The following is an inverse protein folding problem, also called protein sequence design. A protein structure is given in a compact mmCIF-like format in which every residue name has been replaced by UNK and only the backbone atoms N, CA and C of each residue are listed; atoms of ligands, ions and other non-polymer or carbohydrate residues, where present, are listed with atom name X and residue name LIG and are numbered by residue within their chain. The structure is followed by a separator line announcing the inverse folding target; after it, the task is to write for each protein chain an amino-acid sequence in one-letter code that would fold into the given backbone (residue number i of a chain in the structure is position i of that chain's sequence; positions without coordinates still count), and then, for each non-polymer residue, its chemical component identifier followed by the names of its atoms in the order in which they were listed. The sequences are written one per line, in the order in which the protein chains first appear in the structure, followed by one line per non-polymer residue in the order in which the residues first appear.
data_IF_986178510550
#
_entry.id   IF_986178510550
#
_cell.length_a   1.000
_cell.length_b   1.000
_cell.length_c   1.000
_cell.angle_alpha   90.00
_cell.angle_beta   90.00
_cell.angle_gamma   90.00
#
_symmetry.space_group_name_H-M   'P 1'
#
loop_
_entity.id
_entity.type
_entity.pdbx_description
1 polymer ?
#
# COMPACT_ATOMS: atom_id res chain seq x y z
N UNK A 1 11.76 -34.33 -38.61
CA UNK A 1 12.26 -34.90 -36.85
C UNK A 1 12.63 -33.52 -35.90
N UNK A 2 12.71 -33.35 -34.64
CA UNK A 2 13.20 -32.58 -33.91
C UNK A 2 14.43 -32.31 -33.98
N UNK A 3 15.50 -31.74 -34.82
CA UNK A 3 16.74 -31.35 -34.47
C UNK A 3 16.55 -30.60 -33.63
N UNK A 4 17.99 -30.28 -32.60
CA UNK A 4 18.40 -29.25 -31.31
C UNK A 4 19.92 -29.32 -31.70
N UNK A 5 20.71 -28.50 -32.16
CA UNK A 5 21.91 -28.04 -31.80
C UNK A 5 22.32 -27.57 -30.41
N UNK A 6 22.70 -28.68 -29.91
CA UNK A 6 23.37 -28.51 -28.75
C UNK A 6 24.84 -27.99 -28.31
N UNK A 7 25.30 -27.40 -29.89
CA UNK A 7 26.31 -26.40 -29.90
C UNK A 7 26.55 -25.09 -29.16
N UNK A 8 25.04 -24.64 -29.10
CA UNK A 8 25.02 -23.52 -28.40
C UNK A 8 24.06 -23.35 -26.74
N UNK A 9 24.42 -24.81 -26.35
CA UNK A 9 23.98 -24.86 -25.33
C UNK A 9 24.24 -23.87 -24.15
N UNK A 10 25.41 -22.89 -23.89
CA UNK A 10 25.95 -22.34 -22.53
C UNK A 10 25.83 -23.12 -21.60
N UNK A 11 25.37 -22.58 -20.43
CA UNK A 11 25.03 -23.21 -19.01
C UNK A 11 23.34 -23.86 -18.78
N UNK A 12 22.91 -24.14 -20.04
CA UNK A 12 21.36 -25.08 -19.90
C UNK A 12 21.93 -26.80 -20.22
N UNK A 13 21.25 -27.01 -19.57
CA UNK A 13 20.76 -28.91 -19.45
C UNK A 13 20.92 -29.21 -20.32
N UNK A 14 20.92 -30.25 -21.12
CA UNK A 14 20.13 -31.30 -22.53
C UNK A 14 19.12 -31.06 -22.29
N UNK A 15 18.14 -31.11 -20.84
CA UNK A 15 16.94 -30.98 -20.92
C UNK A 15 16.20 -29.67 -21.18
N UNK A 16 16.65 -28.52 -20.76
CA UNK A 16 16.25 -27.60 -21.02
C UNK A 16 16.44 -27.01 -22.16
N UNK A 17 17.29 -27.58 -22.83
CA UNK A 17 17.29 -27.44 -24.39
C UNK A 17 16.64 -28.07 -25.09
N UNK A 18 15.97 -29.11 -24.53
CA UNK A 18 15.06 -30.28 -25.45
C UNK A 18 13.77 -29.58 -24.95
N UNK A 19 13.33 -29.37 -24.05
CA UNK A 19 12.12 -28.72 -23.51
C UNK A 19 11.99 -27.05 -24.06
N UNK A 20 12.74 -26.14 -24.30
CA UNK A 20 13.03 -24.73 -24.91
C UNK A 20 13.02 -24.83 -26.37
N UNK A 21 13.28 -25.74 -26.93
CA UNK A 21 13.40 -25.97 -28.07
C UNK A 21 11.51 -26.66 -29.05
N UNK A 22 11.51 -27.52 -28.22
CA UNK A 22 9.68 -27.78 -28.32
C UNK A 22 9.21 -26.76 -28.10
N UNK A 23 9.17 -26.60 -27.01
CA UNK A 23 7.76 -25.09 -26.56
C UNK A 23 8.05 -24.01 -27.63
N UNK A 24 9.28 -23.59 -28.18
CA UNK A 24 9.60 -22.43 -29.05
C UNK A 24 8.72 -23.11 -30.27
N UNK A 25 8.63 -24.65 -30.53
CA UNK A 25 8.03 -24.61 -31.97
C UNK A 25 6.88 -25.09 -31.90
N UNK A 26 6.06 -25.55 -30.46
CA UNK A 26 4.98 -25.25 -30.50
C UNK A 26 4.02 -23.78 -30.31
N UNK A 27 4.71 -23.07 -29.58
CA UNK A 27 4.47 -21.74 -29.69
C UNK A 27 4.09 -20.74 -30.90
N UNK A 28 5.87 -21.14 -31.73
CA UNK A 28 5.78 -20.99 -33.07
C UNK A 28 5.22 -21.14 -34.04
N UNK A 29 3.93 -22.03 -33.85
CA UNK A 29 2.83 -23.08 -34.77
C UNK A 29 3.30 -23.61 -35.37
N UNK A 30 4.47 -24.17 -35.30
CA UNK A 30 5.81 -25.19 -36.23
C UNK A 30 5.13 -26.81 -36.28
N UNK A 31 4.84 -26.98 -35.04
CA UNK A 31 4.47 -28.30 -34.07
C UNK A 31 2.56 -27.60 -34.11
N UNK A 32 2.11 -28.77 -34.80
CA UNK A 32 0.29 -28.14 -34.81
C UNK A 32 -0.34 -28.80 -33.71
N UNK A 33 -1.17 -28.22 -33.26
CA UNK A 33 -2.42 -28.87 -31.98
C UNK A 33 -2.67 -29.96 -32.59
N UNK A 34 -2.83 -31.74 -31.53
CA UNK A 34 -2.93 -32.87 -31.59
C UNK A 34 -1.91 -33.63 -33.05
N UNK A 35 -0.91 -32.86 -32.88
CA UNK A 35 0.44 -33.04 -33.65
C UNK A 35 1.15 -34.34 -32.71
N UNK A 36 1.36 -35.68 -33.31
CA UNK A 36 1.77 -36.44 -32.48
C UNK A 36 3.60 -36.05 -32.76
N UNK A 37 4.20 -35.97 -31.06
CA UNK A 37 5.97 -36.11 -31.00
C UNK A 37 6.31 -37.16 -31.13
N UNK A 38 7.61 -37.92 -31.46
CA UNK A 38 8.53 -38.55 -31.23
C UNK A 38 8.54 -39.38 -30.15
N UNK A 39 8.70 -40.72 -29.94
CA UNK A 39 9.00 -41.18 -28.59
C UNK A 39 10.13 -40.63 -27.87
N UNK A 40 9.94 -40.94 -26.42
CA UNK A 40 11.13 -40.70 -25.53
C UNK A 40 12.11 -41.19 -26.10
N UNK A 41 12.61 -42.77 -26.57
CA UNK A 41 13.45 -43.35 -27.27
C UNK A 41 14.03 -42.93 -28.21
N UNK A 42 13.11 -42.74 -29.52
CA UNK A 42 13.41 -42.27 -30.75
C UNK A 42 13.60 -40.89 -30.96
N UNK A 43 13.34 -39.52 -29.89
CA UNK A 43 13.89 -38.77 -29.49
C UNK A 43 15.68 -38.79 -29.24
N UNK A 44 15.36 -39.58 -27.89
CA UNK A 44 16.92 -39.56 -27.40
C UNK A 44 18.11 -40.49 -28.66
N UNK A 45 17.38 -41.18 -29.16
CA UNK A 45 18.50 -42.05 -30.26
C UNK A 45 18.46 -41.30 -31.28
N UNK A 46 18.01 -40.01 -32.01
CA UNK A 46 18.00 -39.28 -32.41
C UNK A 46 19.03 -37.87 -32.27
N UNK A 47 18.86 -37.47 -31.09
CA UNK A 47 19.50 -36.39 -30.44
C UNK A 47 20.92 -36.50 -29.56
N UNK A 48 20.78 -37.95 -29.72
CA UNK A 48 22.24 -38.20 -29.10
C UNK A 48 22.41 -38.58 -27.63
N UNK A 49 21.57 -38.45 -26.69
CA UNK A 49 21.10 -38.13 -25.76
C UNK A 49 20.01 -38.96 -24.28
N UNK A 50 20.27 -39.15 -23.37
CA UNK A 50 19.50 -40.19 -22.11
C UNK A 50 17.98 -40.03 -22.70
N UNK A 51 17.49 -41.45 -22.73
CA UNK A 51 15.92 -41.00 -22.57
C UNK A 51 15.36 -40.43 -21.40
N UNK A 52 16.06 -40.43 -19.71
CA UNK A 52 15.53 -39.61 -19.15
C UNK A 52 15.28 -37.69 -19.57
N UNK A 53 16.63 -37.60 -20.29
CA UNK A 53 16.73 -36.35 -20.57
C UNK A 53 15.14 -35.55 -21.43
N UNK A 54 14.88 -36.69 -22.36
CA UNK A 54 13.81 -36.45 -22.89
C UNK A 54 12.66 -36.70 -22.21
N UNK A 55 12.49 -37.99 -21.31
CA UNK A 55 11.46 -37.89 -20.46
C UNK A 55 11.53 -36.53 -19.70
N UNK A 56 12.15 -36.03 -19.27
CA UNK A 56 12.22 -34.85 -17.84
C UNK A 56 11.54 -34.30 -18.35
N UNK A 57 12.15 -33.48 -20.01
CA UNK A 57 11.73 -32.48 -20.75
C UNK A 57 10.52 -32.22 -21.22
N UNK A 58 10.31 -33.85 -21.40
CA UNK A 58 8.27 -34.14 -22.07
C UNK A 58 7.44 -34.01 -20.83
N UNK A 59 8.04 -34.43 -20.12
CA UNK A 59 7.09 -34.43 -18.50
C UNK A 59 7.00 -32.88 -17.83
N UNK A 60 8.23 -31.66 -18.37
CA UNK A 60 8.02 -30.48 -17.68
C UNK A 60 7.00 -29.76 -18.88
N UNK A 61 6.86 -29.74 -20.07
CA UNK A 61 5.59 -30.09 -21.24
C UNK A 61 4.45 -30.18 -21.09
N UNK A 62 4.15 -31.66 -20.53
CA UNK A 62 2.95 -31.72 -20.29
C UNK A 62 2.33 -31.06 -19.09
N UNK A 63 3.79 -31.01 -17.58
CA UNK A 63 3.35 -30.03 -16.63
C UNK A 63 3.02 -28.71 -16.71
N UNK A 64 3.26 -28.13 -17.96
CA UNK A 64 2.66 -26.72 -18.34
C UNK A 64 1.75 -26.57 -19.46
N UNK A 65 1.17 -28.04 -19.77
CA UNK A 65 -0.13 -28.12 -20.28
C UNK A 65 0.33 -28.06 -22.03
N UNK A 66 1.35 -27.63 -22.38
CA UNK A 66 1.89 -27.53 -24.01
C UNK A 66 1.71 -28.96 -24.68
N UNK A 67 2.08 -30.11 -23.91
CA UNK A 67 1.53 -31.47 -24.23
C UNK A 67 0.75 -32.36 -23.34
N UNK A 68 -0.03 -33.49 -23.64
CA UNK A 68 -0.75 -34.48 -23.53
C UNK A 68 0.10 -35.87 -23.66
N UNK A 69 -0.21 -36.60 -22.92
CA UNK A 69 -0.06 -38.01 -23.30
C UNK A 69 -1.14 -38.86 -23.23
N UNK A 70 -1.38 -40.20 -24.18
CA UNK A 70 -2.48 -40.64 -24.13
C UNK A 70 -1.94 -42.16 -23.88
N UNK A 71 -2.19 -43.53 -23.60
CA UNK A 71 -1.65 -44.07 -22.97
C UNK A 71 -1.45 -45.01 -24.35
N UNK A 72 -0.28 -46.28 -24.68
CA UNK A 72 0.07 -46.73 -25.77
C UNK A 72 -0.34 -46.48 -27.18
N UNK A 73 -0.55 -45.15 -27.15
CA UNK A 73 -0.77 -44.07 -28.69
C UNK A 73 0.51 -42.86 -28.63
N UNK A 74 1.39 -42.37 -27.24
CA UNK A 74 2.20 -41.23 -27.15
C UNK A 74 1.95 -40.05 -26.61
N UNK A 75 2.76 -38.49 -26.91
CA UNK A 75 3.03 -37.58 -26.87
C UNK A 75 2.36 -36.66 -28.02
N UNK A 76 1.01 -35.98 -27.45
CA UNK A 76 0.86 -35.21 -28.44
C UNK A 76 0.45 -33.07 -28.23
N UNK A 77 1.01 -32.30 -28.89
CA UNK A 77 0.91 -31.22 -28.52
C UNK A 77 -0.24 -30.82 -28.01
N UNK A 78 -1.15 -30.12 -27.06
CA UNK A 78 -2.42 -29.58 -27.01
C UNK A 78 -2.97 -28.17 -28.03
N UNK A 79 -4.10 -28.10 -27.59
CA UNK A 79 -5.14 -27.62 -28.57
C UNK A 79 -5.29 -25.95 -27.96
N UNK A 80 -3.83 -26.04 -27.23
CA UNK A 80 -3.35 -24.11 -26.50
C UNK A 80 -3.11 -23.25 -27.03
N UNK A 81 -2.67 -23.81 -29.01
CA UNK A 81 -1.89 -22.69 -29.53
C UNK A 81 -2.96 -22.06 -30.78
N UNK A 82 -4.41 -22.99 -30.85
CA UNK A 82 -5.32 -21.80 -31.26
C UNK A 82 -6.12 -20.78 -30.29
N UNK A 83 -5.63 -20.89 -29.07
CA UNK A 83 -5.64 -19.38 -27.72
C UNK A 83 -4.62 -18.58 -28.26
N UNK A 84 -3.74 -18.79 -27.66
CA UNK A 84 -2.20 -18.33 -28.45
C UNK A 84 -2.50 -17.27 -29.25
N UNK A 85 -2.80 -17.82 -30.44
CA UNK A 85 -2.84 -17.16 -32.31
C UNK A 85 -3.93 -16.62 -32.55
N UNK A 86 -5.37 -16.54 -31.88
CA UNK A 86 -6.55 -15.72 -32.34
C UNK A 86 -6.91 -14.59 -31.64
N UNK A 87 -5.76 -14.24 -30.81
CA UNK A 87 -5.62 -12.53 -30.52
C UNK A 87 -4.22 -12.14 -29.63
N UNK A 88 -3.84 -12.13 -30.33
CA UNK A 88 -1.82 -11.30 -30.48
C UNK A 88 -3.20 -10.23 -30.23
N UNK A 89 -2.68 -9.03 -29.27
CA UNK A 89 -3.07 -8.04 -29.26
C UNK A 89 -1.93 -7.31 -30.17
N UNK A 90 -2.17 -6.71 -31.60
CA UNK A 90 -1.36 -6.27 -31.97
C UNK A 90 -0.03 -5.02 -30.90
N UNK A 91 0.76 -5.07 -31.75
CA UNK A 91 1.82 -4.62 -30.30
C UNK A 91 1.65 -3.32 -30.31
N UNK A 92 0.76 -3.04 -29.28
CA UNK A 92 0.09 -1.66 -28.83
C UNK A 92 1.35 -0.60 -29.14
N UNK A 93 0.97 0.28 -30.60
CA UNK A 93 1.73 1.03 -30.93
C UNK A 93 1.94 2.15 -29.41
N UNK A 94 3.46 1.62 -29.16
CA UNK A 94 4.18 2.23 -28.02
C UNK A 94 3.42 4.07 -27.84
N UNK A 95 2.28 4.10 -27.36
CA UNK A 95 1.87 5.22 -26.59
C UNK A 95 3.16 5.56 -25.92
N UNK A 96 4.17 6.41 -26.61
CA UNK A 96 5.04 6.85 -25.43
C UNK A 96 4.72 7.29 -24.34
N UNK A 97 4.78 6.36 -23.28
CA UNK A 97 4.91 6.05 -21.49
C UNK A 97 5.59 7.69 -21.58
N UNK A 98 5.08 8.55 -20.99
CA UNK A 98 6.37 9.57 -21.12
C UNK A 98 7.31 8.98 -19.80
N UNK A 99 8.08 8.98 -20.29
CA UNK A 99 9.61 8.84 -19.82
C UNK A 99 9.34 8.93 -18.30
N UNK A 100 8.66 7.68 -17.35
CA UNK A 100 8.92 8.20 -15.91
C UNK A 100 10.23 9.29 -15.48
N UNK A 101 9.76 10.41 -15.31
CA UNK A 101 11.06 11.01 -15.69
C UNK A 101 11.75 10.85 -14.21
N UNK A 102 13.11 10.61 -14.88
CA UNK A 102 13.68 10.10 -14.16
C UNK A 102 14.38 11.16 -13.26
N UNK A 103 13.67 11.20 -11.74
CA UNK A 103 13.63 12.40 -11.03
C UNK A 103 15.39 12.31 -10.38
N UNK A 104 16.04 11.99 -11.17
CA UNK A 104 17.56 12.13 -10.62
C UNK A 104 17.98 13.35 -11.03
N UNK A 105 18.28 13.75 -9.40
CA UNK A 105 18.34 15.20 -9.25
C UNK A 105 17.63 15.76 -9.40
N UNK A 106 16.61 16.98 -8.53
CA UNK A 106 15.96 17.80 -8.48
C UNK A 106 17.09 18.98 -8.98
N UNK A 107 16.97 19.86 -9.39
CA UNK A 107 18.43 21.07 -9.61
C UNK A 107 18.04 21.69 -8.25
N UNK A 108 19.57 22.00 -8.14
CA UNK A 108 20.12 22.20 -6.55
C UNK A 108 19.24 24.07 -6.47
N UNK A 109 18.10 23.50 -5.71
CA UNK A 109 17.16 25.11 -5.15
C UNK A 109 18.15 26.13 -4.20
N UNK A 110 18.34 27.06 -4.24
CA UNK A 110 19.05 28.71 -3.56
C UNK A 110 18.73 28.12 -2.08
N UNK A 111 16.98 27.70 -1.91
CA UNK A 111 16.47 28.05 -1.09
C UNK A 111 15.10 27.35 -1.54
N UNK A 112 14.82 26.22 -0.51
CA UNK A 112 13.27 25.49 -0.68
C UNK A 112 11.80 25.77 0.25
N UNK A 113 11.35 26.32 0.19
CA UNK A 113 10.12 27.05 0.58
C UNK A 113 8.85 25.89 0.55
N UNK A 114 9.06 25.01 -0.41
CA UNK A 114 7.72 24.00 -0.32
C UNK A 114 8.11 22.91 -0.50
N UNK A 115 8.97 21.81 -0.25
CA UNK A 115 9.55 20.43 0.38
C UNK A 115 9.35 20.76 2.22
N UNK A 116 8.33 20.31 2.67
CA UNK A 116 8.12 20.24 3.70
C UNK A 116 8.83 18.57 4.30
N UNK A 117 10.47 18.74 3.72
CA UNK A 117 11.23 17.78 3.96
C UNK A 117 11.73 18.16 5.33
N UNK A 118 12.18 16.79 5.64
CA UNK A 118 13.12 16.22 7.33
C UNK A 118 14.62 16.76 6.24
N UNK A 119 15.06 17.71 7.03
CA UNK A 119 16.46 17.76 7.12
C UNK A 119 17.63 16.78 7.37
N UNK A 120 18.19 15.94 6.07
CA UNK A 120 19.00 15.35 6.31
C UNK A 120 19.84 14.96 7.62
N UNK A 121 20.10 16.32 7.92
CA UNK A 121 21.32 16.20 8.65
C UNK A 121 21.22 15.60 10.19
N UNK A 122 19.93 16.26 10.48
CA UNK A 122 19.19 16.39 11.74
C UNK A 122 18.86 14.53 12.13
N UNK A 123 18.55 13.51 11.12
CA UNK A 123 18.33 12.59 11.23
C UNK A 123 19.33 11.62 12.09
N UNK A 124 19.07 10.97 13.55
CA UNK A 124 19.90 10.62 13.60
C UNK A 124 20.37 8.87 13.76
N UNK A 125 21.08 8.80 12.40
CA UNK A 125 21.43 7.55 11.58
C UNK A 125 22.02 6.85 12.42
N UNK A 126 23.25 7.60 13.36
CA UNK A 126 23.58 6.35 14.32
C UNK A 126 23.06 5.46 14.78
N UNK A 127 21.79 6.23 15.78
CA UNK A 127 21.14 6.24 16.79
C UNK A 127 20.49 4.77 16.22
N UNK A 128 19.45 5.44 15.12
CA UNK A 128 18.59 3.91 14.54
C UNK A 128 19.83 3.00 14.36
N UNK A 129 20.73 3.01 13.68
CA UNK A 129 21.48 1.79 13.58
C UNK A 129 21.98 1.11 14.58
N UNK A 130 22.31 2.03 15.53
CA UNK A 130 22.00 0.93 17.00
C UNK A 130 20.92 0.39 17.58
N UNK A 131 20.02 1.01 17.57
CA UNK A 131 18.57 0.70 18.09
C UNK A 131 18.43 -1.13 17.08
N UNK A 132 18.45 -0.21 15.91
CA UNK A 132 18.46 -1.73 14.52
C UNK A 132 18.62 -2.92 15.30
N UNK A 133 20.15 -2.78 15.24
CA UNK A 133 21.01 -3.62 15.41
C UNK A 133 20.36 -4.66 16.75
N UNK A 134 20.12 -3.77 18.02
CA UNK A 134 19.78 -4.36 19.69
C UNK A 134 18.87 -4.88 19.33
N UNK A 135 17.63 -4.85 18.45
CA UNK A 135 16.42 -5.32 18.15
C UNK A 135 16.28 -6.87 17.42
N UNK A 136 17.31 -6.82 16.21
CA UNK A 136 18.18 -8.08 15.23
C UNK A 136 18.99 -8.99 16.46
N UNK A 137 19.78 -8.52 17.34
CA UNK A 137 20.79 -9.34 18.16
C UNK A 137 20.02 -9.59 19.44
N UNK A 138 18.21 -9.63 19.24
CA UNK A 138 17.26 -10.03 21.02
C UNK A 138 17.54 -11.54 20.43
N UNK A 139 17.84 -11.92 19.39
CA UNK A 139 16.96 -13.40 18.63
C UNK A 139 15.62 -13.19 19.88
N UNK A 140 15.24 -12.71 19.53
CA UNK A 140 13.59 -12.60 19.85
C UNK A 140 12.43 -13.40 18.60
N UNK A 141 12.54 -14.44 18.76
CA UNK A 141 11.30 -15.59 17.78
C UNK A 141 10.02 -14.58 17.63
N UNK A 142 9.23 -13.61 17.69
CA UNK A 142 8.49 -12.53 17.62
C UNK A 142 8.52 -11.87 16.33
N UNK A 143 9.90 -11.67 16.03
CA UNK A 143 10.08 -10.77 14.86
C UNK A 143 10.05 -11.52 13.52
N UNK A 144 9.96 -12.96 13.53
CA UNK A 144 10.06 -14.30 12.62
C UNK A 144 8.23 -14.27 12.43
N UNK A 145 7.05 -13.96 13.72
CA UNK A 145 6.10 -14.48 13.60
C UNK A 145 5.35 -13.15 12.72
N UNK A 146 3.87 -13.44 12.25
CA UNK A 146 3.06 -12.72 11.62
C UNK A 146 2.22 -11.77 12.78
N UNK A 147 2.69 -10.34 12.56
CA UNK A 147 1.91 -9.51 13.20
C UNK A 147 0.68 -9.48 13.06
N UNK A 148 -0.18 -8.73 14.33
CA UNK A 148 -1.63 -8.73 14.50
C UNK A 148 -1.43 -7.83 13.14
N UNK A 149 -3.04 -7.71 12.54
CA UNK A 149 -3.36 -7.18 11.53
C UNK A 149 -3.22 -5.44 12.17
N UNK A 150 -3.31 -4.84 13.21
CA UNK A 150 -3.32 -3.56 14.00
C UNK A 150 -1.94 -3.25 13.97
N UNK A 151 -1.20 -4.16 13.63
CA UNK A 151 0.74 -3.61 13.86
C UNK A 151 1.47 -4.09 15.38
N UNK A 152 2.72 -4.24 15.11
CA UNK A 152 2.96 -4.85 16.34
C UNK A 152 2.53 -4.34 17.70
N UNK A 153 2.69 -5.03 18.68
CA UNK A 153 1.94 -4.73 20.34
C UNK A 153 3.00 -3.63 20.60
N UNK A 154 4.60 -4.35 20.42
CA UNK A 154 5.67 -3.09 20.91
C UNK A 154 5.20 -1.94 20.31
N UNK A 155 4.87 -2.00 19.03
CA UNK A 155 4.78 -0.24 18.82
C UNK A 155 3.66 0.13 18.97
N UNK A 156 2.44 -0.18 19.00
CA UNK A 156 1.14 -0.32 19.79
C UNK A 156 1.09 0.88 21.19
N UNK A 157 1.83 -0.16 21.99
CA UNK A 157 2.60 0.40 23.72
C UNK A 157 3.55 1.28 23.49
N UNK A 158 4.17 1.45 22.80
CA UNK A 158 5.38 2.86 22.37
C UNK A 158 4.26 3.64 21.90
N UNK A 159 3.29 3.87 20.79
CA UNK A 159 2.57 4.84 20.94
C UNK A 159 1.81 5.57 22.41
N UNK A 160 0.90 4.55 22.52
CA UNK A 160 0.06 5.01 23.68
C UNK A 160 0.93 5.31 24.78
N UNK A 161 1.73 5.32 25.39
CA UNK A 161 3.13 5.75 26.07
C UNK A 161 3.13 7.23 25.51
N UNK A 162 3.87 7.13 24.02
CA UNK A 162 3.86 8.73 23.98
C UNK A 162 2.67 9.60 23.22
N UNK A 163 1.27 8.93 23.33
CA UNK A 163 0.54 9.69 23.34
C UNK A 163 0.17 10.39 24.81
N UNK A 164 0.31 9.35 26.11
CA UNK A 164 0.06 9.91 27.47
C UNK A 164 1.18 10.76 27.67
N UNK A 165 2.03 10.87 27.10
CA UNK A 165 3.17 11.42 27.67
C UNK A 165 3.19 13.04 27.01
N UNK A 166 2.92 13.18 26.06
CA UNK A 166 2.65 14.19 24.48
C UNK A 166 1.27 14.88 25.04
N UNK A 167 0.60 13.98 25.32
CA UNK A 167 -0.92 14.77 24.76
C UNK A 167 -2.03 14.52 25.97
N UNK A 168 -1.71 13.46 26.97
CA UNK A 168 -1.93 12.96 28.03
C UNK A 168 -3.49 12.53 28.00
N UNK A 169 -3.51 12.14 26.69
CA UNK A 169 -4.86 10.97 26.37
C UNK A 169 -4.14 9.71 26.86
N UNK A 170 -5.34 8.67 27.16
CA UNK A 170 -5.84 8.29 27.42
C UNK A 170 -6.23 7.14 26.92
N UNK A 171 -5.07 6.01 26.29
CA UNK A 171 -5.34 5.29 24.53
C UNK A 171 -5.26 3.43 24.92
N UNK A 172 -5.80 2.94 25.23
CA UNK A 172 -5.19 1.08 25.28
C UNK A 172 -4.57 0.41 23.75
N UNK A 173 -3.84 -0.08 23.95
CA UNK A 173 -3.17 -0.91 23.00
C UNK A 173 -4.58 -1.56 22.15
N UNK A 174 -5.46 -1.48 21.96
CA UNK A 174 -6.45 -2.34 21.21
C UNK A 174 -7.10 -1.13 20.42
N UNK A 175 -7.31 -0.32 20.69
CA UNK A 175 -7.71 1.37 19.89
C UNK A 175 -6.75 1.35 18.75
N UNK A 176 -5.46 1.51 18.82
CA UNK A 176 -4.59 1.87 18.23
C UNK A 176 -4.26 1.14 16.64
N UNK A 177 -4.19 1.23 15.42
CA UNK A 177 -3.90 0.55 14.43
C UNK A 177 -2.87 1.30 13.36
N UNK A 178 -1.78 1.04 13.16
CA UNK A 178 -0.65 1.15 12.62
C UNK A 178 -0.80 0.96 11.10
N UNK A 179 -0.84 2.00 10.28
CA UNK A 179 -0.96 2.15 8.74
C UNK A 179 0.70 2.50 8.30
N UNK A 180 1.40 2.19 7.14
CA UNK A 180 1.38 3.04 6.14
C UNK A 180 1.42 4.23 5.23
N UNK A 181 1.72 5.16 6.17
CA UNK A 181 0.68 6.57 6.18
C UNK A 181 -0.93 6.67 6.37
N UNK A 182 -0.93 8.12 6.39
CA UNK A 182 -2.44 8.78 6.74
C UNK A 182 -3.11 8.55 5.36
N UNK A 183 -2.95 8.29 4.49
CA UNK A 183 -3.66 8.01 2.99
C UNK A 183 -3.71 6.38 3.15
N UNK A 184 -3.75 5.43 3.73
CA UNK A 184 -3.83 4.06 4.10
C UNK A 184 -4.63 4.04 4.68
N UNK A 185 -4.85 4.68 6.11
CA UNK A 185 -5.74 4.88 7.41
C UNK A 185 -6.87 5.61 6.60
N UNK A 186 -6.78 6.90 5.92
CA UNK A 186 -7.76 7.04 5.45
C UNK A 186 -8.98 6.39 4.46
N UNK A 187 -8.33 5.62 3.56
CA UNK A 187 -8.95 4.62 2.84
C UNK A 187 -9.15 3.60 3.57
N UNK A 188 -8.79 3.14 4.49
CA UNK A 188 -9.46 1.69 5.95
C UNK A 188 -10.74 2.36 6.36
N UNK A 189 -10.76 3.68 6.70
CA UNK A 189 -11.51 4.39 7.77
C UNK A 189 -12.95 4.76 7.05
N UNK A 190 -12.70 4.47 5.44
CA UNK A 190 -13.98 4.48 4.29
C UNK A 190 -14.66 3.02 4.43
N UNK A 191 -13.87 1.87 4.39
CA UNK A 191 -14.51 1.00 4.54
C UNK A 191 -15.00 0.37 5.88
N UNK A 192 -14.50 1.03 7.10
CA UNK A 192 -15.05 0.96 8.06
C UNK A 192 -16.98 1.72 8.39
N UNK A 193 -16.33 2.74 7.96
CA UNK A 193 -17.77 3.49 8.27
C UNK A 193 -19.03 3.78 7.00
N UNK A 194 -18.67 2.88 6.12
CA UNK A 194 -19.77 3.01 5.04
C UNK A 194 -19.30 4.38 3.98
N UNK A 195 -19.41 3.55 2.69
CA UNK A 195 -19.69 4.26 1.51
C UNK A 195 -20.63 5.08 1.32
N UNK A 196 -22.08 4.84 2.30
CA UNK A 196 -22.99 5.69 1.94
C UNK A 196 -23.05 6.94 2.85
N UNK A 197 -22.28 7.21 3.82
CA UNK A 197 -22.08 8.49 4.54
C UNK A 197 -21.26 9.64 3.89
N UNK A 198 -21.36 10.44 4.11
CA UNK A 198 -21.57 11.88 3.77
C UNK A 198 -20.20 12.35 4.90
N UNK A 199 -18.92 12.68 4.07
CA UNK A 199 -17.79 13.13 4.00
C UNK A 199 -17.84 14.85 4.50
N UNK A 200 -17.39 15.68 5.01
CA UNK A 200 -17.40 16.87 5.18
C UNK A 200 -15.79 16.91 5.52
N UNK A 201 -14.95 18.14 4.95
CA UNK A 201 -13.84 18.11 4.98
C UNK A 201 -13.61 19.92 4.61
N UNK A 202 -12.52 20.46 5.51
CA UNK A 202 -12.43 21.87 5.45
C UNK A 202 -11.92 22.47 4.10
N UNK A 203 -12.30 23.27 4.04
CA UNK A 203 -12.18 24.33 2.84
C UNK A 203 -11.72 25.89 2.92
N UNK A 204 -10.76 26.30 2.72
CA UNK A 204 -9.13 25.40 2.37
C UNK A 204 -8.92 24.53 3.12
N UNK A 205 -8.43 23.28 2.82
CA UNK A 205 -7.60 22.00 3.58
C UNK A 205 -7.16 21.33 2.93
N UNK A 206 -6.47 19.88 4.29
CA UNK A 206 -6.10 19.03 3.18
C UNK A 206 -6.05 18.28 1.92
N UNK A 207 -6.75 18.58 0.88
CA UNK A 207 -7.31 18.86 -0.70
C UNK A 207 -7.35 16.72 -0.68
N UNK A 208 -5.98 16.09 -0.23
CA UNK A 208 -5.99 14.98 -0.68
C UNK A 208 -6.75 13.81 0.06
N UNK A 209 -7.08 14.22 1.40
CA UNK A 209 -8.11 13.20 2.50
C UNK A 209 -9.38 13.49 1.10
N UNK A 210 -9.90 14.56 1.17
CA UNK A 210 -11.27 14.67 0.44
C UNK A 210 -11.46 13.67 -1.49
N UNK A 211 -10.17 14.11 -1.90
CA UNK A 211 -9.30 13.11 -2.67
C UNK A 211 -9.70 11.39 -2.65
N UNK A 212 -8.93 11.25 -1.52
CA UNK A 212 -9.20 9.96 -1.14
C UNK A 212 -10.52 9.15 -0.92
N UNK A 213 -11.42 9.62 -0.42
CA UNK A 213 -12.57 9.47 -0.07
C UNK A 213 -13.22 9.17 -1.27
N UNK A 214 -13.24 10.41 -1.58
CA UNK A 214 -13.84 10.31 -3.26
C UNK A 214 -13.18 8.92 -4.22
N UNK A 215 -12.15 8.69 -4.12
CA UNK A 215 -11.92 7.66 -4.68
C UNK A 215 -12.17 6.13 -4.11
N UNK A 216 -12.52 6.09 -2.98
CA UNK A 216 -12.99 4.93 -2.47
C UNK A 216 -14.67 5.01 -2.01
N UNK A 217 -15.14 6.39 -2.82
CA UNK A 217 -16.56 5.70 -3.13
C UNK A 217 -17.35 6.33 -2.40
N UNK A 218 -17.03 7.28 -1.24
CA UNK A 218 -17.58 8.22 -0.45
C UNK A 218 -17.84 9.51 -1.18
N UNK A 219 -19.17 10.29 -0.54
CA UNK A 219 -19.42 11.16 -1.18
C UNK A 219 -18.33 12.44 -0.39
N UNK A 220 -18.05 13.41 -0.57
CA UNK A 220 -17.42 14.38 0.04
C UNK A 220 -17.54 15.89 -0.62
N UNK A 221 -17.88 17.09 0.76
CA UNK A 221 -18.54 17.84 0.74
C UNK A 221 -17.26 19.39 1.26
N UNK A 222 -16.89 19.88 0.67
CA UNK A 222 -15.91 20.86 1.33
C UNK A 222 -17.06 21.83 2.28
N UNK A 223 -16.09 22.00 3.75
CA UNK A 223 -17.26 23.02 4.46
C UNK A 223 -16.30 24.10 4.53
N UNK A 224 -16.82 25.37 4.42
CA UNK A 224 -16.02 26.40 4.62
C UNK A 224 -15.33 26.51 6.54
N UNK A 225 -14.05 27.50 6.44
CA UNK A 225 -13.16 27.34 7.49
C UNK A 225 -13.81 29.06 7.80
N UNK A 226 -13.94 29.15 9.24
CA UNK A 226 -13.40 31.02 9.57
C UNK A 226 -12.19 30.93 10.76
N UNK A 227 -12.33 32.10 11.46
CA UNK A 227 -11.01 32.23 12.13
C UNK A 227 -10.73 31.13 13.65
N UNK A 228 -11.38 30.59 13.39
CA UNK A 228 -12.00 29.61 14.86
C UNK A 228 -11.89 28.06 14.11
N UNK A 229 -11.50 27.79 12.82
CA UNK A 229 -11.28 26.55 12.28
C UNK A 229 -12.87 26.40 10.92
N UNK A 230 -13.36 25.16 11.05
CA UNK A 230 -14.14 24.91 10.29
C UNK A 230 -15.77 25.12 10.94
N UNK A 231 -16.67 26.08 9.80
CA UNK A 231 -17.55 26.32 10.40
C UNK A 231 -19.00 24.97 10.66
N UNK A 232 -19.20 25.14 11.93
CA UNK A 232 -20.45 24.13 12.24
C UNK A 232 -21.71 23.94 12.12
N UNK A 233 -22.05 25.25 11.51
CA UNK A 233 -23.35 26.04 10.94
C UNK A 233 -23.49 25.34 9.35
N UNK A 234 -22.22 25.42 8.96
CA UNK A 234 -22.37 25.04 7.26
C UNK A 234 -22.21 23.64 7.58
N UNK A 235 -21.65 22.64 8.67
CA UNK A 235 -21.20 21.38 8.61
C UNK A 235 -22.76 20.88 8.47
N UNK A 236 -23.44 21.63 9.53
CA UNK A 236 -24.70 20.48 9.75
C UNK A 236 -25.68 21.13 8.44
N UNK A 237 -25.63 22.00 7.93
CA UNK A 237 -26.47 22.55 7.06
C UNK A 237 -26.07 21.13 5.67
N UNK A 238 -24.73 20.80 5.93
CA UNK A 238 -24.28 19.95 4.54
C UNK A 238 -24.62 18.65 4.67
N UNK A 239 -25.56 17.74 5.89
CA UNK A 239 -25.66 16.76 6.24
C UNK A 239 -24.77 15.58 6.10
N UNK A 240 -23.47 16.03 6.19
CA UNK A 240 -22.56 15.44 6.71
C UNK A 240 -22.62 14.57 7.92
N UNK A 241 -22.20 13.01 7.84
CA UNK A 241 -22.21 12.31 9.09
C UNK A 241 -20.89 12.51 9.60
N UNK A 242 -19.97 12.44 8.89
CA UNK A 242 -18.47 12.63 9.15
C UNK A 242 -17.64 13.74 9.31
N UNK A 243 -16.82 14.23 9.78
CA UNK A 243 -15.97 14.95 9.37
C UNK A 243 -14.65 14.82 9.51
N UNK A 244 -13.56 15.53 8.81
CA UNK A 244 -12.49 15.46 9.27
C UNK A 244 -11.83 16.85 8.97
N UNK A 245 -11.17 17.20 10.01
CA UNK A 245 -10.01 18.10 10.93
C UNK A 245 -9.04 18.41 11.21
N UNK A 246 -8.24 19.56 11.54
CA UNK A 246 -7.08 19.55 11.62
C UNK A 246 -6.95 20.58 12.63
N UNK A 247 -7.07 20.46 14.12
CA UNK A 247 -7.59 21.14 15.21
C UNK A 247 -6.54 21.84 15.75
N UNK A 248 -5.57 21.24 15.54
CA UNK A 248 -3.71 21.45 16.55
C UNK A 248 -3.38 23.07 15.73
N UNK A 249 -3.64 22.33 14.49
CA UNK A 249 -2.63 23.75 13.49
C UNK A 249 -3.37 23.13 12.31
N UNK A 250 -4.10 23.69 11.87
CA UNK A 250 -5.23 23.68 10.73
C UNK A 250 -4.16 23.79 9.17
N UNK A 251 -4.01 22.81 8.60
CA UNK A 251 -3.38 23.04 7.26
C UNK A 251 -4.56 23.50 5.74
N UNK A 252 -3.65 24.66 5.01
CA UNK A 252 -2.84 25.44 5.10
C UNK A 252 -2.46 26.50 6.00
N UNK A 253 -3.97 26.89 6.97
CA UNK A 253 -3.57 28.56 6.97
C UNK A 253 -2.97 28.44 8.45
N UNK A 254 -2.62 27.61 9.43
CA UNK A 254 -1.92 27.32 10.46
C UNK A 254 -3.08 28.07 11.69
N UNK A 255 -4.33 27.54 11.21
CA UNK A 255 -5.71 28.58 12.82
C UNK A 255 -5.72 27.45 13.62
N UNK A 256 -4.98 27.55 15.18
CA UNK A 256 -5.55 26.70 16.38
C UNK A 256 -7.01 26.95 16.25
N UNK A 257 -7.79 25.90 16.33
CA UNK A 257 -8.81 26.07 16.55
C UNK A 257 -9.25 25.50 18.11
N UNK A 258 -9.88 26.59 18.57
CA UNK A 258 -10.02 27.10 19.69
C UNK A 258 -11.08 26.44 20.73
N UNK A 259 -11.01 26.34 21.98
CA UNK A 259 -12.08 25.25 22.88
C UNK A 259 -13.46 25.19 22.61
N UNK A 260 -13.92 26.62 22.26
CA UNK A 260 -15.31 26.79 22.46
C UNK A 260 -15.64 25.83 20.64
N UNK A 261 -15.06 26.28 19.74
CA UNK A 261 -15.09 25.83 18.55
C UNK A 261 -14.97 23.95 18.61
N UNK A 262 -13.81 23.58 19.34
CA UNK A 262 -14.01 22.00 19.72
C UNK A 262 -15.36 21.66 20.32
N UNK A 263 -15.53 22.12 21.57
CA UNK A 263 -17.23 21.81 22.21
C UNK A 263 -18.14 21.76 20.82
N UNK A 264 -18.15 22.53 20.14
CA UNK A 264 -19.59 22.70 19.06
C UNK A 264 -19.19 21.28 18.28
N UNK A 265 -18.19 21.46 17.63
CA UNK A 265 -17.61 19.70 16.71
C UNK A 265 -18.27 18.63 17.67
N UNK A 266 -17.84 18.53 19.26
CA UNK A 266 -18.13 17.18 19.79
C UNK A 266 -19.87 17.44 19.85
N UNK A 267 -20.74 18.63 20.10
CA UNK A 267 -22.14 18.85 20.11
C UNK A 267 -22.59 18.27 19.02
N UNK A 268 -21.95 18.71 17.69
CA UNK A 268 -22.34 18.39 16.61
C UNK A 268 -22.47 16.62 16.13
N UNK A 269 -21.27 16.36 16.67
CA UNK A 269 -21.01 14.95 16.90
C UNK A 269 -22.01 14.02 17.39
N UNK A 270 -22.25 14.56 18.77
CA UNK A 270 -23.39 14.09 19.40
C UNK A 270 -24.61 13.87 19.50
N UNK A 271 -24.90 15.23 18.25
CA UNK A 271 -26.50 15.29 17.82
C UNK A 271 -27.06 14.21 16.92
N UNK A 272 -26.23 13.31 16.66
CA UNK A 272 -26.81 12.38 15.51
C UNK A 272 -26.31 11.18 15.14
N UNK A 273 -26.63 10.18 15.69
CA UNK A 273 -26.22 8.59 15.18
C UNK A 273 -25.35 8.16 14.66
N UNK A 274 -24.22 7.75 14.50
CA UNK A 274 -23.58 7.68 13.27
C UNK A 274 -22.72 8.77 12.83
N UNK A 275 -23.07 9.77 13.49
CA UNK A 275 -21.59 10.94 13.73
C UNK A 275 -20.69 10.79 13.96
N UNK A 276 -19.50 11.02 13.60
CA UNK A 276 -18.24 10.86 13.99
C UNK A 276 -16.94 12.23 13.14
N UNK A 277 -15.93 12.52 14.19
CA UNK A 277 -14.67 13.51 13.97
C UNK A 277 -13.67 12.49 13.32
N UNK A 278 -13.11 12.88 11.99
CA UNK A 278 -11.68 12.01 12.43
C UNK A 278 -10.67 13.58 12.22
N UNK A 279 -9.90 13.69 13.56
CA UNK A 279 -8.71 14.66 14.18
C UNK A 279 -7.53 14.20 13.10
N UNK A 280 -6.87 15.13 12.19
CA UNK A 280 -5.91 14.85 12.17
C UNK A 280 -5.30 15.50 12.81
N UNK A 281 -3.87 15.51 13.00
CA UNK A 281 -3.18 15.91 14.40
C UNK A 281 -1.43 15.54 13.72
N UNK A 282 -1.20 16.00 12.50
CA UNK A 282 -0.14 15.72 11.48
C UNK A 282 0.98 16.40 12.05
N UNK A 283 1.38 17.30 12.79
CA UNK A 283 2.41 17.87 13.18
C UNK A 283 2.72 18.78 14.58
N UNK A 284 1.28 18.33 15.60
CA UNK A 284 1.53 17.92 16.62
C UNK A 284 2.99 18.49 17.72
N UNK A 285 3.81 17.66 17.35
CA UNK A 285 5.23 17.49 17.96
C UNK A 285 5.99 19.19 18.20
N UNK A 286 5.57 19.68 17.25
CA UNK A 286 6.21 20.90 17.38
C UNK A 286 5.77 22.34 17.26
N UNK A 287 5.44 22.54 18.26
CA UNK A 287 4.64 23.57 18.73
C UNK A 287 5.75 24.36 20.19
N UNK A 288 5.84 25.66 19.02
CA UNK A 288 7.13 26.48 19.48
C UNK A 288 7.12 27.60 20.74
N UNK A 289 5.54 27.79 21.05
CA UNK A 289 4.89 28.26 22.08
C UNK A 289 3.95 27.91 23.08
N UNK A 290 4.02 27.82 23.94
CA UNK A 290 2.60 28.05 24.97
C UNK A 290 2.00 26.12 25.26
N UNK A 291 1.42 25.64 25.88
CA UNK A 291 0.87 24.57 26.02
C UNK A 291 0.10 23.79 25.18
N UNK A 292 0.25 22.70 24.37
CA UNK A 292 -0.86 22.33 23.60
C UNK A 292 -2.36 22.51 23.96
N UNK A 293 -3.21 22.53 23.19
CA UNK A 293 -4.74 22.48 23.31
C UNK A 293 -4.83 21.19 23.33
N UNK A 294 -5.75 20.57 24.43
CA UNK A 294 -6.27 19.23 24.17
C UNK A 294 -6.75 18.89 23.16
N UNK A 295 -6.69 17.41 22.81
CA UNK A 295 -7.18 17.10 21.30
C UNK A 295 -8.64 16.83 21.51
N UNK A 296 -9.56 17.19 20.38
CA UNK A 296 -10.87 16.33 20.67
C UNK A 296 -11.55 15.28 21.23
N UNK A 297 -9.84 14.13 20.58
CA UNK A 297 -10.11 12.64 21.09
C UNK A 297 -9.93 12.86 22.52
N UNK A 298 -8.96 13.55 23.12
CA UNK A 298 -8.71 13.60 24.82
C UNK A 298 -10.04 14.48 25.67
N UNK A 299 -11.18 15.11 24.95
CA UNK A 299 -12.00 15.88 25.78
C UNK A 299 -13.54 15.36 25.22
N UNK A 300 -13.49 14.04 24.18
CA UNK A 300 -14.70 13.46 23.60
C UNK A 300 -14.57 11.80 24.72
N UNK A 301 -16.40 12.52 25.50
CA UNK A 301 -16.23 10.93 25.97
C UNK A 301 -17.62 9.87 25.78
N UNK A 302 -18.14 10.26 24.26
CA UNK A 302 -19.18 9.39 24.01
C UNK A 302 -18.44 8.55 22.75
N UNK A 303 -17.21 8.80 22.42
CA UNK A 303 -16.51 7.96 21.41
C UNK A 303 -16.70 7.84 19.97
N UNK A 304 -16.51 9.55 19.28
CA UNK A 304 -17.58 10.16 18.11
C UNK A 304 -15.75 10.62 17.65
N UNK A 305 -14.72 10.63 18.34
CA UNK A 305 -13.46 10.92 17.74
C UNK A 305 -13.06 9.78 17.55
N UNK A 306 -12.01 9.82 16.13
CA UNK A 306 -11.05 9.01 15.71
C UNK A 306 -9.62 9.67 15.47
N UNK A 307 -8.89 9.63 16.28
CA UNK A 307 -7.46 10.20 16.13
C UNK A 307 -6.97 9.91 15.22
N UNK A 308 -5.95 10.65 14.12
CA UNK A 308 -4.78 9.93 13.61
C UNK A 308 -3.72 11.41 13.97
N UNK A 309 -2.30 10.08 13.33
CA UNK A 309 -1.23 11.34 13.54
C UNK A 309 -0.10 10.22 12.66
N UNK A 310 1.36 11.06 12.48
CA UNK A 310 1.83 10.37 11.86
C UNK A 310 3.40 10.63 12.00
N UNK A 311 4.08 9.83 11.91
CA UNK A 311 5.90 9.96 12.54
C UNK A 311 6.38 10.32 11.08
N UNK A 312 5.96 11.13 10.15
CA UNK A 312 6.47 11.41 8.97
C UNK A 312 7.06 12.97 9.23
N UNK A 313 6.85 13.64 10.15
CA UNK A 313 7.50 15.18 10.39
C UNK A 313 8.43 14.57 11.63
N UNK A 314 8.10 13.79 12.31
CA UNK A 314 8.96 13.64 13.72
C UNK A 314 10.15 12.37 13.66
N UNK A 315 10.05 11.59 12.56
CA UNK A 315 11.17 10.91 12.29
C UNK A 315 11.85 10.95 10.60
N UNK A 316 10.76 10.34 9.64
CA UNK A 316 11.01 10.80 8.37
C UNK A 316 10.50 10.53 7.16
N UNK A 317 9.49 10.63 6.55
CA UNK A 317 8.56 10.78 5.75
C UNK A 317 9.23 9.55 5.06
N UNK A 318 9.90 9.13 4.76
CA UNK A 318 10.32 7.73 3.93
C UNK A 318 10.04 6.37 4.47
N UNK A 319 9.26 6.71 5.94
CA UNK A 319 9.05 5.41 6.63
C UNK A 319 7.84 5.58 6.59
N UNK A 320 7.20 5.97 6.38
CA UNK A 320 5.43 6.09 5.95
C UNK A 320 5.03 5.15 7.64
N UNK A 321 5.42 5.85 8.53
CA UNK A 321 4.63 4.99 9.86
C UNK A 321 3.54 6.16 10.28
N UNK A 322 1.95 6.00 10.65
CA UNK A 322 0.97 6.20 10.63
C UNK A 322 0.13 4.90 11.41
N UNK A 323 -0.38 6.27 12.73
CA UNK A 323 -1.42 5.10 13.27
C UNK A 323 -2.37 6.35 13.42
N UNK A 324 -3.90 5.49 13.64
CA UNK A 324 -4.90 6.01 13.89
C UNK A 324 -5.64 5.37 15.36
N UNK A 325 -6.24 6.22 16.41
CA UNK A 325 -6.80 5.65 17.90
C UNK A 325 -8.34 5.19 17.26
N UNK A 326 -9.07 4.28 17.20
CA UNK A 326 -10.50 4.83 16.87
C UNK A 326 -11.33 4.47 18.84
N UNK A 327 -12.68 4.93 18.57
CA UNK A 327 -13.40 4.86 19.45
C UNK A 327 -13.43 3.42 20.56
N UNK A 328 -13.57 2.97 21.59
CA UNK A 328 -13.77 1.89 22.69
C UNK A 328 -14.87 0.95 22.16
#
# INVERSE_FOLDING_TARGET
MITIDFGQRGTRTLTECIYGSVKQQILGGSLRSNEKLPSKRALALHLGVSVLTVQNAYQQLIDEGLLYSIEKKGFFVSDIVRHLNSGAPSPAQSSSRPAAADRGGSPPFFADFTSNAVSPEKFPFSLWSRTMRQVLNADDERLLLRTDIRGSRELRRAICRHLREFRNMDVSEEQVIVGAGTESLYSMLVQFLGRDKVLAVENPGYHKAGEIFRLNGSTCIPVRIDSRGISVEELEQSGASIVHVSPSHHFPTGITMDFRRRLALLEWASGAPGRYIIEDDYDSEFRFAGKPLPTLQSIDREGHVMYINTFSKTLSPSFRISYMVLPA
#
